data_IF_122700127673
#
_entry.id   IF_122700127673
#
_cell.length_a   1.000
_cell.length_b   1.000
_cell.length_c   1.000
_cell.angle_alpha   90.00
_cell.angle_beta   90.00
_cell.angle_gamma   90.00
#
_symmetry.space_group_name_H-M   'P 1'
#
loop_
_entity.id
_entity.type
_entity.pdbx_description
1 polymer ?
#
# COMPACT_ATOMS: atom_id res chain seq x y z
N UNK A 1 12.86 -12.95 3.13
CA UNK A 1 12.52 -11.97 2.78
C UNK A 1 11.20 -12.12 1.75
N UNK A 2 10.33 -10.78 2.10
CA UNK A 2 8.87 -11.14 1.62
C UNK A 2 9.04 -11.09 0.43
N UNK A 3 7.80 -11.40 -0.19
CA UNK A 3 7.17 -11.09 -2.08
C UNK A 3 6.29 -9.62 -1.62
N UNK A 4 6.47 -8.46 -2.61
CA UNK A 4 5.63 -7.72 -2.62
C UNK A 4 4.98 -7.70 -3.86
N UNK A 5 3.59 -7.97 -3.49
CA UNK A 5 2.62 -8.00 -4.92
C UNK A 5 1.81 -6.57 -5.15
N UNK A 6 1.52 -6.61 -6.18
CA UNK A 6 0.68 -4.93 -6.62
C UNK A 6 -0.73 -5.50 -7.14
N UNK A 7 -2.00 -5.21 -6.32
CA UNK A 7 -3.56 -5.64 -6.29
C UNK A 7 -3.98 -4.98 -7.51
N UNK A 8 -4.77 -5.97 -8.46
CA UNK A 8 -4.74 -5.78 -9.83
C UNK A 8 -6.37 -6.93 -9.45
N UNK A 9 -7.24 -6.10 -10.31
CA UNK A 9 -8.56 -7.07 -10.70
C UNK A 9 -8.09 -7.53 -11.52
N UNK A 10 -8.90 -9.24 -11.66
CA UNK A 10 -8.77 -9.99 -12.86
C UNK A 10 -8.80 -9.41 -14.54
N UNK A 11 -7.72 -9.78 -14.83
CA UNK A 11 -8.10 -8.79 -16.60
C UNK A 11 -7.66 -7.59 -16.97
N UNK A 12 -7.51 -6.70 -15.43
CA UNK A 12 -7.03 -5.24 -15.98
C UNK A 12 -5.91 -5.14 -15.22
N UNK A 13 -5.48 -3.92 -15.82
CA UNK A 13 -3.85 -3.41 -15.02
C UNK A 13 -4.13 -2.97 -13.44
N UNK A 14 -3.09 -2.78 -12.80
CA UNK A 14 -2.81 -2.67 -11.42
C UNK A 14 -3.06 -0.69 -11.31
N UNK A 15 -3.72 -0.54 -10.63
CA UNK A 15 -4.16 0.56 -10.36
C UNK A 15 -2.93 1.13 -9.71
N UNK A 16 -1.80 0.22 -8.99
CA UNK A 16 -0.54 0.99 -8.12
C UNK A 16 0.39 1.03 -9.13
N UNK A 17 0.27 -0.02 -10.20
CA UNK A 17 0.94 0.23 -11.59
C UNK A 17 0.71 1.68 -12.37
N UNK A 18 -0.69 1.81 -12.26
CA UNK A 18 -0.96 3.25 -12.85
C UNK A 18 -0.44 4.27 -12.20
N UNK A 19 -0.59 4.18 -11.05
CA UNK A 19 -0.46 5.45 -10.18
C UNK A 19 1.27 5.79 -10.07
N UNK A 20 2.10 4.58 -10.32
CA UNK A 20 3.61 5.27 -10.51
C UNK A 20 3.46 5.08 -12.01
N UNK A 21 3.00 4.36 -12.94
CA UNK A 21 3.63 5.39 -14.19
C UNK A 21 3.62 6.63 -14.34
N UNK A 22 2.40 7.23 -13.68
CA UNK A 22 1.62 8.66 -13.77
C UNK A 22 2.61 9.51 -12.84
N UNK A 23 3.15 8.85 -12.16
CA UNK A 23 3.59 9.88 -10.98
C UNK A 23 5.47 10.45 -11.58
N UNK A 24 6.11 11.84 -10.71
CA UNK A 24 7.27 11.86 -11.40
C UNK A 24 8.13 10.64 -11.30
N UNK A 25 9.55 10.62 -11.54
CA UNK A 25 10.60 9.64 -11.25
C UNK A 25 10.95 10.22 -9.81
N UNK A 26 11.25 11.34 -9.30
CA UNK A 26 11.60 11.08 -7.86
C UNK A 26 10.82 10.73 -6.76
N UNK A 27 9.25 10.91 -7.08
CA UNK A 27 8.69 9.99 -6.22
C UNK A 27 8.06 8.91 -6.44
N UNK A 28 8.71 8.17 -7.46
CA UNK A 28 8.40 6.68 -7.62
C UNK A 28 9.40 6.00 -7.14
N UNK A 29 10.48 6.97 -7.23
CA UNK A 29 11.40 6.25 -6.42
C UNK A 29 11.43 5.92 -5.01
N UNK A 30 11.38 7.21 -4.54
CA UNK A 30 10.34 7.06 -2.91
C UNK A 30 9.67 6.02 -2.57
N UNK A 31 8.79 5.78 -3.70
CA UNK A 31 7.59 4.84 -3.31
C UNK A 31 8.73 3.36 -3.41
N UNK A 32 9.13 3.37 -4.30
CA UNK A 32 10.18 1.86 -4.77
C UNK A 32 10.81 1.04 -3.53
N UNK A 33 11.43 2.61 -2.93
CA UNK A 33 12.14 2.40 -2.22
C UNK A 33 11.81 1.54 -0.80
N UNK A 34 10.44 2.35 -0.69
CA UNK A 34 9.55 2.07 0.58
C UNK A 34 9.35 0.47 0.39
N UNK A 35 8.56 0.13 -0.64
CA UNK A 35 8.51 -1.27 -0.83
C UNK A 35 9.76 -2.07 -0.91
N UNK A 36 10.67 -1.54 -0.94
CA UNK A 36 12.12 -2.25 -1.08
C UNK A 36 12.45 -2.92 0.42
N UNK A 37 12.31 -1.73 1.41
CA UNK A 37 11.83 -2.03 3.02
C UNK A 37 10.98 -2.96 3.68
N UNK A 38 10.18 -2.92 2.84
CA UNK A 38 9.11 -3.67 2.98
C UNK A 38 8.81 -5.08 2.55
N UNK A 39 9.91 -5.52 1.66
CA UNK A 39 10.50 -6.62 1.16
C UNK A 39 11.05 -7.34 1.47
N UNK A 40 12.23 -6.48 2.45
CA UNK A 40 12.82 -7.01 3.28
C UNK A 40 12.76 -6.97 4.79
N UNK A 41 12.46 -6.61 5.32
CA UNK A 41 12.06 -6.43 6.69
C UNK A 41 10.61 -7.08 7.00
N UNK A 42 9.57 -6.54 6.47
CA UNK A 42 8.18 -7.28 6.74
C UNK A 42 7.42 -5.67 6.84
N UNK A 43 6.14 -5.88 7.42
CA UNK A 43 5.16 -5.07 7.95
C UNK A 43 5.52 -4.79 9.39
N UNK A 44 6.05 -3.68 9.88
CA UNK A 44 6.47 -3.51 11.30
C UNK A 44 6.67 -2.13 11.77
N UNK A 45 6.58 -1.63 13.15
CA UNK A 45 6.35 -0.02 13.46
C UNK A 45 8.04 0.13 13.92
N UNK A 46 9.08 -0.85 13.70
CA UNK A 46 10.48 -0.65 13.46
C UNK A 46 11.04 0.33 12.10
N UNK A 47 10.06 0.25 11.26
CA UNK A 47 10.29 0.90 10.23
C UNK A 47 9.88 2.28 9.96
N UNK A 48 10.37 3.26 10.04
CA UNK A 48 10.07 4.92 9.78
C UNK A 48 9.03 4.81 8.67
N UNK A 49 8.11 5.45 9.55
CA UNK A 49 6.38 6.00 8.31
C UNK A 49 5.81 4.91 8.10
N UNK A 50 6.03 3.93 8.74
CA UNK A 50 5.40 3.13 8.56
C UNK A 50 4.10 3.03 9.93
N UNK A 51 2.97 2.91 10.08
CA UNK A 51 1.77 2.45 11.01
C UNK A 51 0.81 1.67 10.90
N UNK A 52 0.38 1.04 11.88
CA UNK A 52 -0.59 0.09 11.68
C UNK A 52 -1.94 0.58 11.89
N UNK A 53 -3.00 0.75 10.93
CA UNK A 53 -4.06 1.44 10.93
C UNK A 53 -5.11 0.98 11.69
N UNK A 54 -5.80 1.94 12.55
CA UNK A 54 -6.80 1.54 14.03
C UNK A 54 -8.34 1.16 13.04
N UNK A 55 -8.33 -0.66 14.45
CA UNK A 55 -9.64 -1.43 13.82
C UNK A 55 -9.19 -2.24 12.62
N UNK A 56 -7.81 -2.13 12.24
CA UNK A 56 -7.62 -3.17 11.00
C UNK A 56 -6.54 -3.80 10.95
N UNK A 57 -6.27 -4.37 9.87
CA UNK A 57 -4.81 -5.64 9.73
C UNK A 57 -3.90 -4.72 8.70
N UNK A 58 -4.81 -3.98 8.41
CA UNK A 58 -3.91 -2.73 7.00
C UNK A 58 -2.64 -1.94 7.94
N UNK A 59 -1.74 -1.47 6.89
CA UNK A 59 -1.15 -0.61 7.36
C UNK A 59 -0.71 0.30 6.46
N UNK A 60 -0.25 1.93 6.83
CA UNK A 60 -0.10 3.01 5.96
C UNK A 60 1.29 3.21 6.06
N UNK A 61 1.72 3.05 4.88
CA UNK A 61 2.86 3.43 4.27
C UNK A 61 3.30 5.47 4.10
N UNK A 62 4.02 6.24 4.34
CA UNK A 62 3.98 7.22 4.39
C UNK A 62 5.51 7.68 3.63
N UNK A 63 4.70 7.90 2.16
CA UNK A 63 5.68 8.90 1.32
C UNK A 63 6.39 10.20 1.76
N UNK A 64 7.32 10.58 2.53
CA UNK A 64 7.35 12.16 3.02
C UNK A 64 7.87 12.75 1.58
N UNK A 65 6.95 14.62 1.68
CA UNK A 65 7.60 15.24 0.72
C UNK A 65 5.81 16.25 0.80
N UNK A 66 6.36 16.90 -0.30
CA UNK A 66 5.54 18.12 -0.84
C UNK A 66 3.89 17.01 -1.29
N UNK A 67 4.17 15.93 -1.58
CA UNK A 67 2.64 15.29 -2.68
C UNK A 67 1.98 14.23 -1.38
N UNK A 68 2.67 14.12 -0.27
CA UNK A 68 1.63 13.99 1.05
C UNK A 68 1.47 12.65 0.97
N UNK A 69 1.61 11.56 0.20
CA UNK A 69 1.58 10.23 -0.37
C UNK A 69 1.38 8.97 0.63
N UNK A 70 0.35 8.15 1.03
CA UNK A 70 -0.17 6.98 1.71
C UNK A 70 -0.49 5.67 0.94
N UNK A 71 0.19 5.02 1.06
CA UNK A 71 -0.17 3.67 0.51
C UNK A 71 -0.55 2.78 1.79
N UNK A 72 -1.23 2.15 1.72
CA UNK A 72 -2.18 1.01 2.29
C UNK A 72 -1.79 -0.56 1.78
N UNK A 73 -1.58 -1.43 2.82
CA UNK A 73 -1.44 -2.91 2.17
C UNK A 73 -1.15 -3.54 3.51
N UNK A 74 -0.87 -4.73 3.10
CA UNK A 74 -1.28 -6.05 4.24
C UNK A 74 -0.30 -7.45 4.05
N UNK A 75 -0.55 -8.20 5.28
CA UNK A 75 0.46 -9.32 4.97
C UNK A 75 -0.54 -10.21 4.11
N UNK A 76 -0.26 -10.76 3.79
CA UNK A 76 -1.19 -11.99 3.23
C UNK A 76 0.07 -13.36 3.58
N UNK A 77 -1.23 -14.84 2.93
CA UNK A 77 0.10 -16.26 3.44
C UNK A 77 1.10 -16.09 2.82
N UNK A 78 2.35 -16.80 3.40
CA UNK A 78 3.73 -17.37 2.84
C UNK A 78 4.24 -16.07 2.72
N UNK A 79 4.30 -15.07 3.54
CA UNK A 79 5.30 -14.60 3.49
C UNK A 79 5.07 -13.44 2.23
N UNK A 80 4.23 -13.29 1.86
CA UNK A 80 3.59 -11.83 0.99
C UNK A 80 2.54 -10.89 1.59
N UNK A 81 3.03 -9.58 0.97
CA UNK A 81 2.39 -8.35 1.00
C UNK A 81 1.75 -7.64 0.31
N UNK A 82 0.73 -7.88 0.10
CA UNK A 82 -0.28 -6.90 -1.06
C UNK A 82 -0.32 -4.92 -0.66
N UNK A 83 -0.30 -4.90 -1.61
CA UNK A 83 0.15 -2.94 -2.05
C UNK A 83 -1.27 -3.02 -2.36
N UNK A 84 -2.48 -2.44 -1.66
CA UNK A 84 -3.75 -2.09 -1.92
C UNK A 84 -3.92 -1.07 -2.37
N UNK A 85 -3.62 0.07 -2.05
CA UNK A 85 -4.18 1.41 -2.57
C UNK A 85 -3.19 2.40 -2.27
N UNK A 86 -3.08 3.48 -2.65
CA UNK A 86 -2.47 4.56 -2.94
C UNK A 86 -3.02 6.03 -3.39
N UNK A 87 -2.57 6.87 -2.24
CA UNK A 87 -3.48 8.20 -2.63
C UNK A 87 -3.04 9.36 -2.13
N UNK A 88 -3.27 10.40 -2.33
CA UNK A 88 -2.88 11.95 -1.47
C UNK A 88 -3.69 12.16 -0.95
N UNK A 89 -2.93 12.73 0.71
CA UNK A 89 -3.84 12.97 1.66
C UNK A 89 -3.65 13.76 2.32
N UNK A 90 -5.10 14.76 2.00
CA UNK A 90 -5.48 15.85 2.31
C UNK A 90 -5.70 16.38 3.65
N UNK A 91 -6.00 15.57 4.61
CA UNK A 91 -6.40 15.74 5.93
C UNK A 91 -5.59 14.63 7.02
N UNK A 92 -5.96 15.06 7.89
CA UNK A 92 -4.72 14.73 8.88
C UNK A 92 -5.20 13.10 9.68
N UNK A 93 -6.20 12.86 9.39
CA UNK A 93 -6.65 11.26 9.52
C UNK A 93 -6.74 10.43 8.25
N UNK A 94 -6.60 9.59 8.23
CA UNK A 94 -6.34 8.51 6.76
C UNK A 94 -8.38 8.74 6.29
N UNK A 95 -9.04 9.31 5.11
CA UNK A 95 -10.57 9.28 5.37
C UNK A 95 -11.16 7.82 5.02
N UNK A 96 -12.25 7.61 5.79
CA UNK A 96 -12.71 6.44 5.84
C UNK A 96 -12.70 6.00 4.68
N UNK A 97 -13.15 6.67 3.51
CA UNK A 97 -13.52 6.22 1.69
C UNK A 97 -12.02 5.37 1.04
N UNK A 98 -10.86 6.23 1.62
CA UNK A 98 -9.26 5.26 1.34
C UNK A 98 -8.89 3.98 1.87
N UNK A 99 -9.97 3.47 3.16
CA UNK A 99 -9.84 2.27 3.81
C UNK A 99 -10.81 1.51 3.63
N UNK A 100 -12.08 2.16 2.79
CA UNK A 100 -12.95 1.35 2.29
C UNK A 100 -12.63 0.64 1.06
N UNK A 101 -11.89 1.53 0.07
CA UNK A 101 -11.25 1.09 -1.18
C UNK A 101 -10.33 0.26 -1.07
N UNK A 102 -9.76 0.05 0.25
CA UNK A 102 -8.86 -0.88 0.50
C UNK A 102 -9.15 -2.27 1.04
N UNK A 103 -9.97 -2.22 1.90
CA UNK A 103 -11.08 -3.23 2.36
C UNK A 103 -11.63 -4.28 1.04
N UNK A 104 -12.45 -3.43 0.13
CA UNK A 104 -12.77 -3.57 -0.88
C UNK A 104 -12.18 -4.42 -1.79
N UNK A 105 -10.68 -4.52 -2.04
CA UNK A 105 -9.93 -4.46 -2.76
C UNK A 105 -9.16 -5.96 -2.51
N UNK A 106 -9.17 -6.14 -0.77
CA UNK A 106 -8.76 -6.92 -0.01
C UNK A 106 -9.84 -8.32 -0.30
N UNK A 107 -10.88 -7.87 0.05
CA UNK A 107 -12.04 -8.92 0.14
C UNK A 107 -12.10 -9.76 -1.17
N UNK A 108 -12.09 -8.95 -2.11
CA UNK A 108 -12.23 -9.50 -3.71
C UNK A 108 -10.96 -10.59 -3.73
N UNK A 109 -9.77 -10.11 -3.17
CA UNK A 109 -8.61 -11.39 -3.13
C UNK A 109 -8.84 -12.17 -2.51
N UNK A 110 -9.78 -12.30 -1.68
CA UNK A 110 -9.77 -13.21 -0.42
C UNK A 110 -11.32 -14.35 -0.31
N UNK A 111 -11.97 -13.45 -1.24
CA UNK A 111 -13.52 -14.36 -1.50
C UNK A 111 -13.09 -15.16 -2.42
N UNK A 112 -12.63 -15.41 -3.16
CA UNK A 112 -12.41 -16.61 -4.53
C UNK A 112 -12.29 -17.62 -3.97
N UNK A 113 -12.80 -17.90 -2.86
CA UNK A 113 -13.04 -19.44 -2.55
C UNK A 113 -13.37 -20.20 -3.22
#
# INVERSE_FOLDING_TARGET
MYKVSLYSSEGKTSPITDYLDKCSEKVRAKILRQFKYVQEYGLTPAIPNMKKLSNTTFWELRILGRDNIRIICTNLPNKEIIILHIFTKKKQKTPQKEISTALKRYFSLTNDI
#
